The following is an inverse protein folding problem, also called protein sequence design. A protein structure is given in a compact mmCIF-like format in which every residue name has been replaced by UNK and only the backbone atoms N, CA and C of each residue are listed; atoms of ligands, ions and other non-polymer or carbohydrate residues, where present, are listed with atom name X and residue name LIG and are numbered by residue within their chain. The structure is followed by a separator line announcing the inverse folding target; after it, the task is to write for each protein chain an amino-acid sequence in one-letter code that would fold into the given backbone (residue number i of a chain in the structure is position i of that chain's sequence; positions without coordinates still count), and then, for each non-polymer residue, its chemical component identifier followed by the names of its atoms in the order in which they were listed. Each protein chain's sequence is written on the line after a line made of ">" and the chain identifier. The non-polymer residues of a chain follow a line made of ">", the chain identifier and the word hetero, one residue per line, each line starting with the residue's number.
data_IF_172327999505
#
_entry.id   IF_172327999505
#
_cell.length_a   1.000
_cell.length_b   1.000
_cell.length_c   1.000
_cell.angle_alpha   90.00
_cell.angle_beta   90.00
_cell.angle_gamma   90.00
#
_symmetry.space_group_name_H-M   'P 1'
#
loop_
_entity.id
_entity.type
_entity.pdbx_description
1 polymer ?
#
# COMPACT_ATOMS: atom_id res chain seq x y z
N UNK A 1 26.22 -43.46 22.21
CA UNK A 1 26.56 -43.23 20.34
C UNK A 1 27.89 -42.48 20.22
N UNK A 2 29.17 -42.98 18.98
CA UNK A 2 29.93 -42.01 18.90
C UNK A 2 29.62 -40.85 18.49
N UNK A 3 29.89 -39.14 19.42
CA UNK A 3 30.24 -38.02 19.52
C UNK A 3 29.97 -37.79 17.71
N UNK A 4 31.24 -38.43 16.89
CA UNK A 4 30.74 -37.68 15.23
C UNK A 4 29.58 -38.25 14.75
N UNK A 5 28.59 -39.05 14.97
CA UNK A 5 27.44 -39.31 14.64
C UNK A 5 26.57 -38.09 14.78
N UNK A 6 26.37 -37.55 15.98
CA UNK A 6 25.71 -36.46 16.58
C UNK A 6 26.07 -35.12 15.41
N UNK A 7 27.40 -35.03 15.42
CA UNK A 7 27.83 -33.64 14.29
C UNK A 7 27.40 -34.06 13.05
N UNK A 8 27.24 -35.20 12.66
CA UNK A 8 26.92 -35.01 11.49
C UNK A 8 25.54 -34.56 10.94
N UNK A 9 24.56 -35.41 11.79
CA UNK A 9 23.29 -35.16 11.61
C UNK A 9 22.83 -33.56 12.09
N UNK A 10 23.61 -33.37 12.79
CA UNK A 10 23.48 -31.73 13.35
C UNK A 10 23.69 -30.62 11.59
N UNK A 11 24.69 -31.43 11.26
CA UNK A 11 25.06 -30.62 10.06
C UNK A 11 24.16 -30.70 8.70
N UNK A 12 23.86 -32.00 8.74
CA UNK A 12 22.64 -32.32 7.93
C UNK A 12 21.35 -31.42 7.90
N UNK A 13 21.12 -31.58 8.98
CA UNK A 13 20.13 -30.91 9.12
C UNK A 13 19.74 -29.10 9.08
N UNK A 14 21.15 -28.67 9.56
CA UNK A 14 21.50 -27.30 9.25
C UNK A 14 21.19 -26.74 7.52
N UNK A 15 22.04 -27.93 6.99
CA UNK A 15 22.28 -27.77 5.68
C UNK A 15 21.06 -28.17 4.57
N UNK A 16 19.78 -28.91 5.49
CA UNK A 16 18.48 -28.90 4.70
C UNK A 16 17.56 -27.80 5.27
N UNK A 17 17.70 -26.95 6.25
CA UNK A 17 17.13 -25.80 6.59
C UNK A 17 18.01 -24.41 5.81
N UNK A 18 19.14 -24.83 5.80
CA UNK A 18 19.65 -23.55 4.93
C UNK A 18 19.54 -23.69 3.38
N UNK A 19 18.82 -24.71 2.72
CA UNK A 19 18.71 -25.27 1.51
C UNK A 19 17.04 -24.39 1.42
N UNK A 20 15.84 -25.40 2.45
CA UNK A 20 14.92 -24.77 2.41
C UNK A 20 14.69 -23.21 2.05
N UNK A 21 15.52 -22.56 3.17
CA UNK A 21 14.92 -21.09 3.28
C UNK A 21 15.32 -20.68 1.86
N UNK A 22 16.36 -20.74 1.04
CA UNK A 22 16.91 -20.30 -0.26
C UNK A 22 16.03 -20.96 -0.98
N UNK A 23 15.48 -22.39 -1.31
CA UNK A 23 14.27 -22.58 -1.93
C UNK A 23 12.66 -21.76 -1.71
N UNK A 24 12.46 -21.46 -0.96
CA UNK A 24 11.58 -20.52 -0.16
C UNK A 24 11.83 -19.14 -0.97
N UNK A 25 12.77 -18.15 -0.79
CA UNK A 25 13.83 -17.53 -1.50
C UNK A 25 13.53 -17.06 -2.70
N UNK A 26 13.94 -18.29 -3.30
CA UNK A 26 14.20 -18.31 -4.89
C UNK A 26 12.45 -18.41 -5.48
N UNK A 27 11.39 -19.15 -4.40
CA UNK A 27 10.49 -19.07 -5.15
C UNK A 27 9.42 -18.21 -4.80
N UNK A 28 9.83 -16.95 -3.62
CA UNK A 28 9.27 -15.41 -3.71
C UNK A 28 9.65 -14.85 -4.71
N UNK A 29 11.20 -15.20 -5.34
CA UNK A 29 11.60 -13.87 -6.06
C UNK A 29 10.92 -14.03 -7.80
N UNK A 30 10.72 -15.76 -7.76
CA UNK A 30 10.02 -16.01 -9.25
C UNK A 30 8.02 -15.81 -8.74
N UNK A 31 7.78 -15.79 -8.16
CA UNK A 31 6.58 -15.40 -7.83
C UNK A 31 6.26 -13.56 -8.04
N UNK A 32 7.45 -13.28 -7.75
CA UNK A 32 6.99 -11.26 -8.48
C UNK A 32 6.93 -11.10 -9.52
N UNK A 33 7.58 -12.21 -10.33
CA UNK A 33 8.09 -12.02 -11.54
C UNK A 33 6.77 -12.43 -12.62
N UNK A 34 5.47 -13.36 -11.79
CA UNK A 34 4.76 -13.69 -12.66
C UNK A 34 3.78 -12.77 -13.44
N UNK A 35 3.40 -12.72 -14.57
CA UNK A 35 2.00 -12.17 -14.96
C UNK A 35 1.29 -11.56 -13.76
N UNK A 36 0.97 -10.79 -13.90
CA UNK A 36 -0.44 -10.43 -12.80
C UNK A 36 -0.25 -10.41 -11.15
N UNK A 37 1.50 -9.84 -11.14
CA UNK A 37 1.70 -9.93 -9.35
C UNK A 37 2.52 -8.33 -9.66
N UNK A 38 2.01 -7.07 -8.38
CA UNK A 38 2.48 -6.53 -7.90
C UNK A 38 3.17 -6.35 -6.67
N UNK A 39 4.03 -5.66 -6.40
CA UNK A 39 4.88 -5.49 -5.13
C UNK A 39 4.62 -4.28 -3.96
N UNK A 40 4.52 -4.06 -3.18
CA UNK A 40 4.53 -2.56 -2.39
C UNK A 40 5.53 -2.93 -1.09
N UNK A 41 5.79 -2.11 -1.02
CA UNK A 41 7.05 -2.19 0.38
C UNK A 41 6.13 -2.32 1.87
N UNK A 42 5.92 -2.77 2.74
CA UNK A 42 5.39 -2.69 3.79
C UNK A 42 5.24 -1.60 4.48
N UNK A 43 5.99 -0.41 4.47
CA UNK A 43 6.14 0.87 4.87
C UNK A 43 5.55 1.91 3.91
N UNK A 44 5.04 1.63 2.85
CA UNK A 44 4.13 2.32 1.81
C UNK A 44 2.48 2.19 1.99
N UNK A 45 2.57 1.03 2.78
CA UNK A 45 0.94 1.13 3.11
C UNK A 45 0.27 1.99 3.68
N UNK A 46 -0.71 2.59 2.93
CA UNK A 46 -1.40 3.94 3.66
C UNK A 46 -0.36 5.86 3.92
N UNK A 47 0.62 5.76 3.58
CA UNK A 47 1.40 6.57 3.15
C UNK A 47 0.75 7.76 2.97
N UNK A 48 0.09 6.78 1.49
CA UNK A 48 -0.67 8.43 0.89
C UNK A 48 -2.01 7.06 0.31
N UNK A 49 -2.92 7.73 1.37
CA UNK A 49 -4.45 7.17 1.65
C UNK A 49 -5.45 7.97 1.11
N UNK A 50 -6.32 7.39 0.70
CA UNK A 50 -7.90 7.81 0.56
C UNK A 50 -8.61 7.50 1.26
N UNK A 51 -9.43 8.58 2.39
CA UNK A 51 -9.97 8.70 3.43
C UNK A 51 -11.47 9.33 3.02
N UNK A 52 -12.44 9.03 4.12
CA UNK A 52 -13.61 9.93 4.34
C UNK A 52 -13.20 11.66 4.83
N UNK A 53 -13.42 12.37 3.87
CA UNK A 53 -13.89 14.17 4.00
C UNK A 53 -13.53 14.32 5.73
N UNK A 54 -15.04 13.77 6.42
CA UNK A 54 -14.72 13.77 7.90
C UNK A 54 -13.82 13.16 8.73
N UNK A 55 -12.72 13.58 8.31
CA UNK A 55 -11.48 12.68 8.98
C UNK A 55 -10.27 14.31 8.49
N UNK A 56 -10.95 15.17 8.19
CA UNK A 56 -10.09 16.49 7.22
C UNK A 56 -9.47 16.81 8.39
N UNK A 57 -10.15 17.25 9.49
CA UNK A 57 -9.53 18.43 10.72
C UNK A 57 -8.79 16.98 12.00
N UNK A 58 -9.22 16.31 11.58
CA UNK A 58 -7.64 15.40 12.52
C UNK A 58 -6.66 15.00 11.75
N UNK A 59 -6.70 14.43 10.09
CA UNK A 59 -5.89 14.36 9.13
C UNK A 59 -4.72 15.74 9.28
N UNK A 60 -5.37 17.14 9.13
CA UNK A 60 -4.85 18.15 9.38
C UNK A 60 -3.71 18.17 10.63
N UNK A 61 -4.53 18.01 11.76
CA UNK A 61 -4.21 17.92 13.20
C UNK A 61 -2.51 17.38 13.53
N UNK A 62 -2.89 15.52 12.69
CA UNK A 62 -1.72 14.62 12.71
C UNK A 62 -0.66 15.32 11.96
N UNK A 63 -0.91 15.90 11.14
CA UNK A 63 0.07 16.50 10.35
C UNK A 63 0.87 17.47 11.02
N UNK A 64 -0.22 18.14 11.55
CA UNK A 64 0.65 19.52 12.44
C UNK A 64 1.42 19.02 13.18
N UNK A 65 1.08 17.64 14.28
CA UNK A 65 1.64 17.02 15.52
C UNK A 65 3.32 16.21 14.61
N UNK A 66 2.71 15.85 13.46
CA UNK A 66 3.96 15.06 12.75
C UNK A 66 5.30 15.96 12.60
N UNK A 67 4.68 17.16 12.74
CA UNK A 67 5.82 18.54 12.11
C UNK A 67 6.75 18.64 13.00
N UNK A 68 5.70 19.28 14.35
CA UNK A 68 6.42 19.12 15.72
C UNK A 68 7.33 18.08 16.08
N UNK A 69 6.92 17.11 15.57
CA UNK A 69 7.65 15.92 16.96
C UNK A 69 9.10 15.60 15.86
N UNK A 70 8.99 15.83 14.32
CA UNK A 70 10.49 15.89 13.69
C UNK A 70 11.14 17.14 13.80
N UNK A 71 10.64 18.33 14.35
CA UNK A 71 11.10 19.43 14.36
C UNK A 71 11.93 19.58 16.18
N UNK A 72 11.23 18.78 17.27
CA UNK A 72 11.89 18.17 18.27
C UNK A 72 12.78 17.45 18.33
N UNK A 73 12.16 15.92 17.57
CA UNK A 73 13.23 14.41 18.34
C UNK A 73 14.06 14.24 16.70
N UNK A 74 14.07 14.51 15.93
CA UNK A 74 14.29 14.20 14.31
C UNK A 74 13.82 13.08 13.62
N UNK A 75 15.09 11.97 13.19
CA UNK A 75 14.72 11.30 12.67
C UNK A 75 14.92 10.12 14.13
N UNK A 76 15.35 10.41 15.36
CA UNK A 76 15.80 9.28 15.89
C UNK A 76 14.96 8.79 16.87
N UNK A 77 13.10 9.01 16.66
CA UNK A 77 12.28 8.27 17.01
C UNK A 77 11.35 8.05 16.12
N UNK A 78 10.62 6.95 16.45
CA UNK A 78 8.94 6.45 15.42
C UNK A 78 7.85 7.23 16.16
N UNK A 79 6.92 8.59 15.50
CA UNK A 79 5.62 8.61 15.30
C UNK A 79 4.63 7.29 14.70
N UNK A 80 3.81 7.58 15.65
CA UNK A 80 2.46 6.49 15.52
C UNK A 80 1.90 7.00 15.58
N UNK A 81 0.94 7.11 14.03
CA UNK A 81 -0.12 7.94 13.55
C UNK A 81 -1.51 7.38 14.49
N UNK A 82 -2.50 7.89 15.04
CA UNK A 82 -3.65 7.86 15.36
C UNK A 82 -4.57 7.42 14.20
N UNK A 83 -5.59 6.17 14.38
CA UNK A 83 -6.45 5.70 13.26
C UNK A 83 -7.77 6.57 13.16
N UNK A 84 -7.72 6.92 11.46
CA UNK A 84 -8.79 7.63 11.04
C UNK A 84 -10.42 7.11 12.40
N UNK A 85 -10.85 8.58 12.51
CA UNK A 85 -12.32 8.24 13.37
C UNK A 85 -13.11 7.75 12.29
N UNK A 86 -13.40 8.10 11.19
CA UNK A 86 -13.91 7.23 10.02
C UNK A 86 -13.49 6.60 9.33
N UNK A 87 -14.02 5.28 9.29
CA UNK A 87 -13.42 4.17 8.50
C UNK A 87 -13.84 4.37 7.18
N UNK A 88 -13.04 4.12 6.00
CA UNK A 88 -13.97 4.25 4.61
C UNK A 88 -14.47 2.99 4.46
N UNK A 89 -14.87 2.10 5.51
CA UNK A 89 -15.55 0.94 5.27
C UNK A 89 -17.19 1.94 5.79
N UNK A 90 -17.12 2.46 5.84
CA UNK A 90 -18.70 3.26 6.29
C UNK A 90 -19.27 3.99 5.39
N UNK A 91 -17.94 4.10 3.95
CA UNK A 91 -18.56 4.25 2.99
C UNK A 91 -19.64 3.35 1.86
N UNK A 92 -19.33 1.87 2.13
CA UNK A 92 -19.88 0.79 1.74
C UNK A 92 -19.78 0.61 0.03
N UNK A 93 -18.61 0.96 0.06
CA UNK A 93 -17.85 0.56 -1.47
C UNK A 93 -17.95 -0.45 -2.07
N UNK A 94 -18.45 -1.12 -2.75
CA UNK A 94 -18.21 -2.39 -2.84
C UNK A 94 -17.23 -2.76 -3.82
N UNK A 95 -16.15 -3.71 -3.71
CA UNK A 95 -15.06 -4.35 -4.46
C UNK A 95 -15.48 -4.23 -6.41
N UNK A 96 -16.69 -4.51 -6.66
CA UNK A 96 -16.53 -4.53 -8.08
C UNK A 96 -16.78 -3.02 -8.13
N UNK A 97 -17.74 -2.29 -7.78
CA UNK A 97 -17.81 -1.09 -8.21
C UNK A 97 -16.22 0.27 -8.12
N UNK A 98 -15.51 -0.75 -7.18
CA UNK A 98 -14.46 0.05 -7.24
C UNK A 98 -13.27 -0.08 -8.45
N UNK A 99 -13.56 -1.73 -8.50
CA UNK A 99 -12.53 -2.26 -9.62
C UNK A 99 -13.10 -1.93 -10.95
N UNK A 100 -14.68 -1.84 -11.15
CA UNK A 100 -14.67 -1.14 -12.54
C UNK A 100 -14.26 0.18 -12.61
N UNK A 101 -14.30 1.27 -11.74
CA UNK A 101 -13.77 2.34 -11.84
C UNK A 101 -12.65 3.23 -11.92
N UNK A 102 -11.53 1.73 -11.57
CA UNK A 102 -10.17 1.72 -11.57
C UNK A 102 -10.04 0.87 -13.00
N UNK A 103 -10.14 0.72 -13.75
CA UNK A 103 -10.18 0.34 -15.02
C UNK A 103 -10.07 1.45 -16.03
N UNK A 104 -10.37 2.54 -15.67
CA UNK A 104 -10.60 3.91 -16.31
C UNK A 104 -8.95 4.36 -16.50
N UNK A 105 -8.13 3.84 -15.35
CA UNK A 105 -6.77 4.15 -14.88
C UNK A 105 -5.95 3.58 -16.27
N UNK A 106 -6.52 2.81 -17.47
CA UNK A 106 -5.88 2.24 -18.34
C UNK A 106 -4.35 1.31 -17.94
N UNK A 107 -4.52 0.88 -17.17
CA UNK A 107 -3.21 0.09 -16.29
C UNK A 107 -3.40 -1.34 -16.16
N UNK A 108 -2.41 -2.02 -15.73
CA UNK A 108 -2.36 -3.17 -15.31
C UNK A 108 -2.95 -3.58 -14.00
N UNK A 109 -4.51 -4.62 -14.14
CA UNK A 109 -4.93 -4.88 -12.73
C UNK A 109 -4.10 -6.03 -12.05
N UNK A 110 -3.72 -6.48 -11.00
CA UNK A 110 -3.20 -7.12 -10.35
C UNK A 110 -3.67 -8.01 -9.16
N UNK A 111 -4.71 -9.09 -9.23
CA UNK A 111 -5.38 -9.80 -8.66
C UNK A 111 -4.08 -10.83 -7.26
N UNK A 112 -3.11 -10.44 -7.12
CA UNK A 112 -2.25 -11.52 -6.43
C UNK A 112 -0.99 -10.10 -6.14
N UNK A 113 -1.62 -9.69 -4.94
CA UNK A 113 -0.43 -8.62 -4.70
C UNK A 113 0.42 -8.87 -3.61
N UNK A 114 1.97 -8.82 -3.57
CA UNK A 114 3.05 -8.86 -2.37
C UNK A 114 3.43 -7.86 -1.46
N UNK A 115 3.74 -8.22 -0.14
CA UNK A 115 4.30 -6.80 0.51
C UNK A 115 5.34 -7.55 1.22
N UNK A 116 6.49 -6.86 2.09
CA UNK A 116 7.16 -6.99 2.78
C UNK A 116 8.30 -5.93 2.76
N UNK A 117 9.66 -6.56 3.43
CA UNK A 117 10.50 -5.96 3.49
C UNK A 117 11.79 -6.48 2.42
N UNK A 118 12.03 -5.60 1.29
CA UNK A 118 13.51 -6.19 0.47
C UNK A 118 13.00 -7.60 0.04
N UNK A 119 13.91 -8.21 -0.33
CA UNK A 119 13.88 -9.75 -0.82
C UNK A 119 13.73 -10.84 0.00
N UNK A 120 14.13 -10.69 1.33
CA UNK A 120 14.01 -11.63 2.14
C UNK A 120 13.05 -11.95 2.87
N UNK A 121 11.77 -11.03 3.32
CA UNK A 121 10.41 -11.02 4.08
C UNK A 121 9.74 -10.27 2.29
N UNK A 122 8.64 -11.64 1.81
CA UNK A 122 7.51 -11.24 1.65
C UNK A 122 6.69 -12.21 1.42
N UNK A 123 5.07 -11.19 1.69
CA UNK A 123 4.02 -12.29 2.21
C UNK A 123 3.32 -11.44 1.01
N UNK A 124 2.08 -12.54 0.65
CA UNK A 124 0.82 -12.25 -0.38
C UNK A 124 0.23 -11.46 1.10
N UNK A 125 -0.49 -10.02 -0.28
CA UNK A 125 -1.03 -9.34 0.94
C UNK A 125 -3.06 -9.65 0.58
N UNK A 126 -3.34 -10.30 1.43
CA UNK A 126 -4.72 -10.83 1.10
C UNK A 126 -5.75 -10.29 1.05
N UNK A 127 -6.48 -10.31 0.19
CA UNK A 127 -7.76 -9.27 -0.40
C UNK A 127 -7.86 -8.48 -1.01
N UNK A 128 -5.91 -8.29 -1.31
CA UNK A 128 -5.44 -6.89 -2.27
C UNK A 128 -5.82 -7.12 -3.53
N UNK A 129 -6.21 -6.04 -3.83
CA UNK A 129 -6.07 -5.71 -5.46
C UNK A 129 -5.31 -4.37 -5.90
N UNK A 130 -4.28 -4.30 -7.09
CA UNK A 130 -3.26 -2.97 -7.32
C UNK A 130 -3.79 -3.54 -8.78
N UNK A 131 -3.91 -1.46 -9.11
CA UNK A 131 -3.77 -1.25 -10.17
C UNK A 131 -2.48 -0.09 -10.91
N UNK A 132 -1.71 -1.01 -11.81
CA UNK A 132 -0.38 -0.40 -11.77
C UNK A 132 0.30 -1.06 -12.40
N UNK A 133 2.07 -0.35 -12.47
CA UNK A 133 2.67 -1.33 -12.87
C UNK A 133 4.22 -0.94 -12.14
N UNK A 134 5.14 -1.80 -11.97
CA UNK A 134 6.02 -1.35 -11.15
C UNK A 134 6.21 -0.78 -9.57
N UNK A 135 6.46 0.30 -9.43
CA UNK A 135 6.37 0.99 -8.30
C UNK A 135 5.03 2.03 -8.19
N UNK A 136 4.50 2.39 -9.60
CA UNK A 136 3.42 3.05 -9.61
C UNK A 136 2.04 2.62 -9.77
N UNK A 137 1.41 2.97 -8.82
CA UNK A 137 0.35 1.81 -8.52
C UNK A 137 -1.22 2.32 -6.86
N UNK A 138 -2.54 2.40 -7.39
CA UNK A 138 -2.97 2.40 -6.74
C UNK A 138 -3.83 1.17 -5.70
N UNK A 139 -3.70 0.87 -4.99
CA UNK A 139 -4.56 -0.55 -4.08
C UNK A 139 -5.76 -0.43 -3.53
N UNK A 140 -6.21 -1.44 -3.37
CA UNK A 140 -7.41 -1.64 -2.35
C UNK A 140 -7.23 -2.45 -1.55
N UNK A 141 -7.91 -2.91 -0.23
CA UNK A 141 -8.09 -4.58 0.23
C UNK A 141 -9.35 -4.01 0.56
N UNK A 142 -9.98 -5.70 0.57
CA UNK A 142 -11.69 -5.54 0.95
C UNK A 142 -11.74 -6.63 2.49
N UNK A 143 -12.92 -6.37 2.94
CA UNK A 143 -13.77 -7.26 3.55
C UNK A 143 -15.12 -7.68 3.20
N UNK A 144 -15.85 -8.76 3.09
CA UNK A 144 -17.10 -9.39 2.68
C UNK A 144 -17.43 -8.35 1.40
N UNK A 145 -16.71 -8.63 0.53
CA UNK A 145 -16.98 -7.58 -0.72
C UNK A 145 -17.17 -5.74 -0.49
N UNK A 146 -16.46 -5.41 1.07
CA UNK A 146 -16.23 -4.06 1.28
C UNK A 146 -15.02 -3.12 1.03
N UNK A 147 -14.63 -2.52 0.40
CA UNK A 147 -13.44 -1.96 0.81
C UNK A 147 -13.51 -1.26 2.07
N UNK A 148 -11.94 -1.60 3.05
CA UNK A 148 -11.54 -1.33 3.81
C UNK A 148 -10.47 0.26 3.91
N UNK A 149 -9.73 -0.29 2.96
CA UNK A 149 -8.26 0.58 2.68
C UNK A 149 -8.06 1.07 1.52
N UNK A 150 -7.83 2.36 0.65
CA UNK A 150 -7.34 2.49 -0.50
C UNK A 150 -5.87 3.46 -0.33
N UNK A 151 -4.91 3.04 -1.08
CA UNK A 151 -3.51 3.48 -1.06
C UNK A 151 -2.82 3.53 -1.96
N UNK A 152 -1.76 4.40 -2.14
CA UNK A 152 -1.01 4.82 -3.40
C UNK A 152 1.02 4.66 -2.91
N UNK A 153 1.33 4.01 -3.81
CA UNK A 153 2.64 3.98 -3.78
C UNK A 153 3.35 5.15 -4.54
N UNK A 154 3.00 4.98 -5.77
CA UNK A 154 3.46 6.50 -6.57
C UNK A 154 2.09 6.49 -7.71
N UNK A 155 2.45 7.55 -8.07
CA UNK A 155 1.44 7.60 -9.68
C UNK A 155 2.29 8.34 -10.79
N UNK A 156 3.27 8.68 -10.73
CA UNK A 156 4.46 9.38 -12.08
C UNK A 156 4.30 8.32 -13.21
N UNK A 157 4.47 6.75 -13.02
CA UNK A 157 4.15 5.95 -13.74
C UNK A 157 2.80 6.04 -14.77
N UNK A 158 1.81 6.22 -14.16
CA UNK A 158 0.44 6.14 -14.81
C UNK A 158 0.06 7.49 -15.66
N UNK A 159 -0.68 7.13 -16.36
CA UNK A 159 -1.91 8.31 -17.38
C UNK A 159 -1.95 9.22 -16.11
N UNK A 160 -1.79 10.52 -16.27
CA UNK A 160 -2.09 11.96 -15.62
C UNK A 160 -3.46 12.10 -15.54
N UNK A 161 -4.08 12.28 -16.96
CA UNK A 161 -5.29 12.42 -17.36
C UNK A 161 -6.29 11.54 -16.81
N UNK A 162 -5.98 10.37 -16.84
CA UNK A 162 -6.94 9.25 -16.11
C UNK A 162 -7.02 9.20 -14.58
N UNK A 163 -5.64 9.36 -14.22
CA UNK A 163 -5.30 9.52 -12.68
C UNK A 163 -6.19 10.56 -12.04
N UNK A 164 -6.11 11.72 -12.95
CA UNK A 164 -6.87 13.57 -12.41
C UNK A 164 -8.60 12.71 -12.60
N UNK A 165 -9.18 12.21 -13.38
CA UNK A 165 -10.09 11.84 -13.80
C UNK A 165 -10.98 10.71 -12.93
N UNK A 166 -10.09 9.56 -12.78
CA UNK A 166 -10.49 8.68 -11.52
C UNK A 166 -10.65 9.54 -9.91
N UNK A 167 -9.29 9.82 -9.93
CA UNK A 167 -9.87 10.33 -8.11
C UNK A 167 -10.68 11.80 -8.05
N UNK A 168 -11.10 12.52 -9.12
CA UNK A 168 -11.92 13.60 -9.15
C UNK A 168 -13.48 12.34 -9.15
N UNK A 169 -13.42 11.44 -9.56
CA UNK A 169 -14.34 10.63 -9.61
C UNK A 169 -14.99 10.36 -8.17
N UNK A 170 -13.85 9.67 -7.78
CA UNK A 170 -14.19 8.92 -6.27
C UNK A 170 -14.40 10.08 -5.49
N UNK A 171 -13.49 10.94 -5.65
CA UNK A 171 -13.70 12.26 -4.27
C UNK A 171 -14.79 13.16 -4.18
N UNK A 172 -15.67 12.83 -5.54
CA UNK A 172 -16.55 13.20 -5.56
C UNK A 172 -17.82 12.37 -5.21
N UNK A 173 -17.97 10.67 -5.95
CA UNK A 173 -19.06 10.07 -5.67
C UNK A 173 -19.30 9.74 -4.17
N UNK A 174 -17.79 10.04 -3.37
CA UNK A 174 -18.34 9.08 -2.41
C UNK A 174 -17.53 10.21 -0.77
N UNK A 175 -17.62 11.39 -1.38
CA UNK A 175 -16.86 12.50 -0.36
C UNK A 175 -15.37 11.97 0.50
N UNK A 176 -14.84 11.73 -0.79
CA UNK A 176 -13.15 11.02 -0.50
C UNK A 176 -12.30 12.73 -0.44
N UNK A 177 -11.59 12.50 0.28
CA UNK A 177 -9.94 12.71 0.44
C UNK A 177 -9.07 11.98 -0.05
N UNK A 178 -7.34 12.80 -0.04
CA UNK A 178 -6.15 12.27 0.14
C UNK A 178 -5.42 12.79 0.99
N UNK A 179 -4.82 11.85 1.93
CA UNK A 179 -3.59 12.77 2.37
C UNK A 179 -2.41 11.88 2.44
N UNK A 180 -1.40 12.76 1.95
CA UNK A 180 0.12 12.00 1.71
C UNK A 180 0.71 12.10 2.82
N UNK A 181 1.03 11.53 3.76
CA UNK A 181 2.28 11.80 4.50
C UNK A 181 3.54 11.94 4.36
N UNK A 182 4.02 11.85 3.21
CA UNK A 182 5.28 11.87 3.42
C UNK A 182 5.19 13.34 2.62
N UNK A 183 4.51 14.26 2.56
CA UNK A 183 4.55 15.44 1.81
C UNK A 183 3.84 16.27 3.06
N UNK A 184 3.19 15.77 3.56
CA UNK A 184 1.90 15.89 5.23
C UNK A 184 0.87 16.94 3.90
N UNK A 185 0.46 16.68 2.99
CA UNK A 185 -0.14 17.25 2.14
C UNK A 185 -1.76 16.43 2.36
N UNK A 186 -2.57 17.88 2.27
CA UNK A 186 -4.36 16.93 1.88
C UNK A 186 -4.69 17.56 1.17
N UNK A 187 -5.17 16.97 -0.06
CA UNK A 187 -5.63 17.05 -1.03
C UNK A 187 -7.60 16.85 -1.02
N UNK A 188 -8.18 17.86 -1.32
CA UNK A 188 -9.66 16.99 -1.46
C UNK A 188 -9.80 16.72 -2.93
N UNK A 189 -10.51 15.54 -2.94
CA UNK A 189 -10.45 14.66 -4.40
C UNK A 189 -11.21 15.45 -5.41
N UNK A 190 -12.57 16.46 -4.52
CA UNK A 190 -13.91 17.17 -5.13
C UNK A 190 -13.50 18.16 -5.90
N UNK A 191 -12.02 18.66 -5.80
CA UNK A 191 -11.42 19.72 -5.68
C UNK A 191 -10.53 19.52 -7.23
N UNK A 192 -11.04 19.16 -8.57
CA UNK A 192 -10.07 19.19 -9.75
C UNK A 192 -8.84 20.02 -9.60
N UNK A 193 -8.58 21.30 -9.39
CA UNK A 193 -7.30 21.56 -9.00
C UNK A 193 -6.20 21.10 -8.24
N UNK A 194 -6.58 21.16 -7.22
CA UNK A 194 -6.06 20.22 -6.29
C UNK A 194 -5.09 18.79 -6.44
N UNK A 195 -6.23 18.59 -6.89
CA UNK A 195 -5.62 17.42 -7.77
C UNK A 195 -4.30 17.50 -8.94
N UNK A 196 -4.76 18.32 -9.53
CA UNK A 196 -3.96 18.72 -10.84
C UNK A 196 -2.44 19.55 -10.18
N UNK A 197 -2.81 20.47 -9.05
CA UNK A 197 -1.82 21.08 -8.61
C UNK A 197 -0.53 19.72 -7.67
N UNK A 198 -1.10 18.62 -7.49
CA UNK A 198 -0.46 17.06 -6.40
C UNK A 198 0.25 16.80 -7.28
N UNK A 199 -0.40 16.47 -8.98
CA UNK A 199 0.20 15.52 -10.06
C UNK A 199 1.23 16.16 -10.60
N UNK A 200 1.45 17.62 -10.48
CA UNK A 200 2.83 18.28 -10.93
C UNK A 200 4.03 18.02 -10.71
#
# INVERSE_FOLDING_TARGET
>A
MPIGIIIILVLIVLLYLRKSKTEEAKLTTKENRAKGTIFYHEDDFCQIEIVPKENLADLLKQADNISDFTTEKGYTDIYVREENKIALSTRKISKSELEKLFLDLDTEKHTKVITGYGSDYRVKSENTIGFGKDYSAIYFDYENDTVQNIWITNLSGLNRENVLETLLTIGEKWKLVMMDWNSSELIDLSKEKMITEYLE
#
